data_IF_945328514279
#
_entry.id   IF_945328514279
#
_cell.length_a   1.000
_cell.length_b   1.000
_cell.length_c   1.000
_cell.angle_alpha   90.00
_cell.angle_beta   90.00
_cell.angle_gamma   90.00
#
_symmetry.space_group_name_H-M   'P 1'
#
loop_
_entity.id
_entity.type
_entity.pdbx_description
1 polymer ?
#
# COMPACT_ATOMS: atom_id res chain seq x y z
N UNK A 1 -54.01 12.21 -6.75
CA UNK A 1 -52.46 12.85 -6.24
C UNK A 1 -51.74 12.05 -6.70
N UNK A 2 -50.30 12.51 -6.56
CA UNK A 2 -48.93 12.10 -7.58
C UNK A 2 -48.58 11.23 -6.70
N UNK A 3 -47.67 9.73 -7.16
CA UNK A 3 -46.97 8.66 -7.26
C UNK A 3 -45.66 9.48 -6.99
N UNK A 4 -45.00 9.33 -5.48
CA UNK A 4 -43.76 9.68 -5.24
C UNK A 4 -42.69 9.44 -6.29
N UNK A 5 -42.10 10.35 -6.74
CA UNK A 5 -40.69 10.55 -7.44
C UNK A 5 -39.80 10.14 -6.20
N UNK A 6 -39.27 8.63 -6.42
CA UNK A 6 -38.21 8.14 -4.91
C UNK A 6 -37.11 9.27 -5.53
N UNK A 7 -36.57 9.78 -4.38
CA UNK A 7 -35.06 10.68 -5.10
C UNK A 7 -33.90 9.56 -5.98
N UNK A 8 -33.29 10.25 -6.93
CA UNK A 8 -32.61 9.53 -7.34
C UNK A 8 -31.48 8.78 -6.43
N UNK A 9 -30.91 7.61 -6.56
CA UNK A 9 -30.03 7.21 -5.67
C UNK A 9 -28.53 8.07 -5.62
N UNK A 10 -28.13 8.30 -4.73
CA UNK A 10 -26.87 9.09 -4.44
C UNK A 10 -25.94 9.02 -5.73
N UNK A 11 -25.45 10.07 -6.60
CA UNK A 11 -24.38 9.41 -7.84
C UNK A 11 -23.02 8.94 -6.81
N UNK A 12 -22.44 7.50 -7.13
CA UNK A 12 -21.45 7.88 -6.72
C UNK A 12 -20.59 8.90 -6.53
N UNK A 13 -19.59 9.11 -5.48
CA UNK A 13 -18.48 10.09 -5.35
C UNK A 13 -17.52 9.67 -5.98
N UNK A 14 -16.58 10.45 -7.18
CA UNK A 14 -15.53 10.42 -7.48
C UNK A 14 -13.98 10.69 -7.40
N UNK A 15 -13.30 10.08 -6.45
CA UNK A 15 -11.78 10.36 -6.77
C UNK A 15 -10.63 9.94 -7.74
N UNK A 16 -9.93 11.02 -7.90
CA UNK A 16 -8.78 11.36 -8.73
C UNK A 16 -7.59 10.04 -8.17
N UNK A 17 -7.18 9.74 -8.68
CA UNK A 17 -5.84 8.92 -8.29
C UNK A 17 -5.05 8.80 -9.44
N UNK A 18 -3.44 8.23 -10.19
CA UNK A 18 -2.31 8.64 -10.85
C UNK A 18 -1.83 7.46 -11.49
N UNK A 19 -1.83 7.40 -12.62
CA UNK A 19 -0.94 6.34 -12.87
C UNK A 19 0.56 6.96 -13.47
N UNK A 20 1.18 6.11 -13.17
CA UNK A 20 3.13 6.64 -13.81
C UNK A 20 3.19 5.18 -14.87
N UNK A 21 3.16 5.85 -16.00
CA UNK A 21 3.44 4.27 -16.49
C UNK A 21 5.06 4.26 -16.76
N UNK A 22 5.61 2.75 -16.68
CA UNK A 22 6.46 2.79 -17.23
C UNK A 22 7.17 2.78 -18.44
N UNK A 23 6.79 3.24 -19.16
CA UNK A 23 7.47 3.90 -20.39
C UNK A 23 7.42 5.00 -20.16
N UNK A 24 8.72 5.54 -20.39
CA UNK A 24 8.75 7.02 -20.29
C UNK A 24 8.96 7.92 -21.57
N UNK A 25 8.36 7.51 -22.52
CA UNK A 25 7.13 8.53 -23.76
C UNK A 25 6.26 8.00 -23.17
N UNK A 26 5.52 7.67 -22.25
CA UNK A 26 3.91 7.68 -22.04
C UNK A 26 3.89 8.96 -20.92
N UNK A 27 3.11 9.73 -20.67
CA UNK A 27 2.69 10.87 -19.82
C UNK A 27 1.96 9.87 -18.75
N UNK A 28 2.38 10.84 -18.07
CA UNK A 28 1.71 10.29 -16.63
C UNK A 28 0.08 10.51 -16.30
N UNK A 29 -1.05 10.17 -16.03
CA UNK A 29 -2.50 10.09 -16.37
C UNK A 29 -3.12 10.20 -14.75
N UNK A 30 -3.76 11.18 -14.61
CA UNK A 30 -4.76 10.76 -14.13
C UNK A 30 -6.04 10.32 -14.32
N UNK A 31 -6.81 9.89 -13.66
CA UNK A 31 -7.01 8.50 -13.62
C UNK A 31 -9.06 8.42 -12.27
N UNK A 32 -10.09 8.01 -12.65
CA UNK A 32 -11.25 8.33 -11.75
C UNK A 32 -11.43 6.55 -11.30
N UNK A 33 -11.87 6.99 -10.32
CA UNK A 33 -12.39 5.43 -9.25
C UNK A 33 -13.73 5.94 -8.95
N UNK A 34 -14.71 5.54 -9.51
CA UNK A 34 -16.55 5.71 -8.53
C UNK A 34 -15.87 4.92 -7.47
N UNK A 35 -16.37 5.54 -6.19
CA UNK A 35 -16.05 5.06 -4.65
C UNK A 35 -17.40 4.34 -4.42
N UNK A 36 -17.28 3.20 -3.40
CA UNK A 36 -18.97 2.96 -3.75
C UNK A 36 -18.92 3.94 -1.76
N UNK A 37 -20.57 3.79 -1.77
CA UNK A 37 -20.93 4.11 -0.40
C UNK A 37 -20.55 3.52 0.79
N UNK A 38 -20.67 1.58 0.73
CA UNK A 38 -20.02 0.87 1.70
C UNK A 38 -18.99 0.85 2.10
N UNK A 39 -18.67 0.83 3.06
CA UNK A 39 -16.73 1.53 3.69
C UNK A 39 -16.30 -0.10 3.51
N UNK A 40 -16.58 -1.00 3.61
CA UNK A 40 -16.20 -2.75 2.93
C UNK A 40 -16.22 -2.61 1.52
N UNK A 41 -17.10 -1.70 0.87
CA UNK A 41 -16.49 -2.17 -0.78
C UNK A 41 -15.88 -1.40 -1.11
N UNK A 42 -15.64 0.15 -0.50
CA UNK A 42 -14.98 1.19 -0.85
C UNK A 42 -13.17 0.84 -1.02
N UNK A 43 -13.02 -0.20 0.99
CA UNK A 43 -11.58 -0.15 1.14
C UNK A 43 -11.19 -1.52 -0.03
N UNK A 44 -12.05 -2.36 -0.76
CA UNK A 44 -11.21 -2.74 -1.86
C UNK A 44 -11.57 -2.31 -3.49
N UNK A 45 -11.90 -1.18 -3.29
CA UNK A 45 -12.83 -1.19 -4.83
C UNK A 45 -11.24 -0.41 -5.70
N UNK A 46 -10.41 0.16 -5.19
CA UNK A 46 -9.87 0.63 -5.39
C UNK A 46 -8.06 -0.79 -6.07
N UNK A 47 -8.10 -1.72 -5.38
CA UNK A 47 -7.14 -2.81 -5.73
C UNK A 47 -8.22 -3.88 -6.62
N UNK A 48 -9.21 -3.77 -6.70
CA UNK A 48 -10.26 -4.76 -7.67
C UNK A 48 -9.90 -4.29 -9.06
N UNK A 49 -10.00 -2.59 -9.03
CA UNK A 49 -9.69 -1.51 -10.28
C UNK A 49 -8.46 -2.12 -11.04
N UNK A 50 -7.33 -2.10 -10.23
CA UNK A 50 -5.88 -2.25 -10.17
C UNK A 50 -5.53 -3.99 -10.60
N UNK A 51 -6.35 -4.83 -10.09
CA UNK A 51 -5.97 -6.18 -10.47
C UNK A 51 -6.27 -6.34 -12.08
N UNK A 52 -7.63 -5.59 -12.12
CA UNK A 52 -8.07 -5.68 -13.43
C UNK A 52 -7.31 -5.26 -14.66
N UNK A 53 -6.82 -4.40 -14.39
CA UNK A 53 -5.84 -3.49 -15.29
C UNK A 53 -4.74 -3.97 -15.72
N UNK A 54 -3.68 -4.34 -14.24
CA UNK A 54 -2.72 -5.25 -14.27
C UNK A 54 -2.54 -6.88 -15.25
N UNK A 55 -4.19 -7.42 -14.81
CA UNK A 55 -4.64 -8.95 -15.62
C UNK A 55 -4.64 -8.37 -17.24
N UNK A 56 -4.98 -7.02 -17.75
CA UNK A 56 -5.42 -6.98 -19.02
C UNK A 56 -4.07 -6.31 -19.41
N UNK A 57 -3.09 -5.16 -19.19
CA UNK A 57 -1.64 -4.49 -19.72
C UNK A 57 -0.94 -5.64 -19.65
N UNK A 58 -0.11 -6.22 -18.51
CA UNK A 58 1.20 -6.91 -18.18
C UNK A 58 1.20 -8.26 -19.02
N UNK A 59 -0.02 -8.70 -19.31
CA UNK A 59 -0.05 -10.13 -19.69
C UNK A 59 0.42 -11.16 -18.35
N UNK A 60 -0.11 -12.25 -19.18
CA UNK A 60 0.02 -13.74 -18.46
C UNK A 60 1.83 -14.21 -18.35
N UNK A 61 1.96 -15.11 -17.62
CA UNK A 61 3.20 -15.54 -17.65
C UNK A 61 3.40 -16.25 -18.88
N UNK A 62 4.85 -16.48 -19.59
CA UNK A 62 5.00 -17.33 -20.76
C UNK A 62 5.09 -18.50 -19.91
N UNK A 63 5.52 -19.44 -20.87
CA UNK A 63 5.25 -20.69 -20.35
C UNK A 63 6.41 -21.40 -19.57
N UNK A 64 7.47 -20.75 -19.68
CA UNK A 64 8.54 -21.19 -19.00
C UNK A 64 9.18 -20.26 -17.41
N UNK A 65 8.51 -19.03 -17.38
CA UNK A 65 8.49 -18.12 -16.29
C UNK A 65 7.02 -18.88 -15.63
N UNK A 66 5.86 -19.81 -16.26
CA UNK A 66 5.17 -20.24 -15.60
C UNK A 66 5.24 -21.22 -15.01
N UNK A 67 6.36 -22.62 -15.60
CA UNK A 67 6.64 -23.72 -15.11
C UNK A 67 7.47 -23.26 -13.91
N UNK A 68 8.77 -22.12 -14.04
CA UNK A 68 9.27 -21.93 -13.26
C UNK A 68 8.68 -21.13 -11.56
N UNK A 69 7.70 -20.37 -11.64
CA UNK A 69 6.61 -19.96 -10.75
C UNK A 69 5.93 -21.21 -9.69
N UNK A 70 5.61 -22.11 -10.56
CA UNK A 70 5.11 -23.63 -9.99
C UNK A 70 6.50 -24.01 -9.15
N UNK A 71 7.33 -24.20 -9.84
CA UNK A 71 8.43 -25.04 -9.13
C UNK A 71 9.07 -24.33 -8.19
N UNK A 72 9.48 -22.71 -7.94
CA UNK A 72 9.36 -21.54 -6.79
C UNK A 72 9.00 -22.29 -5.66
N UNK A 73 7.22 -21.95 -6.12
CA UNK A 73 6.06 -22.25 -5.28
C UNK A 73 5.86 -23.49 -4.48
N UNK A 74 6.39 -24.92 -5.10
CA UNK A 74 6.42 -25.86 -4.99
C UNK A 74 7.89 -26.09 -3.66
N UNK A 75 8.69 -25.97 -3.90
CA UNK A 75 10.22 -25.90 -3.18
C UNK A 75 9.39 -24.80 -1.89
N UNK A 76 9.12 -23.92 -1.86
CA UNK A 76 8.74 -23.05 -0.67
C UNK A 76 7.84 -23.71 0.29
N UNK A 77 7.08 -24.80 -0.90
CA UNK A 77 5.72 -25.31 0.26
C UNK A 77 6.13 -26.70 0.89
N UNK A 78 7.23 -27.85 0.60
CA UNK A 78 7.94 -28.75 0.54
C UNK A 78 9.01 -28.47 1.98
N UNK A 79 9.10 -27.00 1.49
CA UNK A 79 10.44 -26.67 2.85
C UNK A 79 9.49 -26.40 4.23
N UNK A 80 8.12 -25.69 4.11
CA UNK A 80 7.36 -25.05 5.14
C UNK A 80 6.71 -26.51 5.71
N UNK A 81 6.77 -27.70 4.78
CA UNK A 81 5.58 -28.82 5.07
C UNK A 81 5.79 -30.08 4.67
N UNK A 82 7.42 -30.18 5.82
CA UNK A 82 7.47 -31.42 5.92
C UNK A 82 7.17 -32.87 5.81
N UNK A 83 6.10 -32.51 7.09
CA UNK A 83 4.97 -33.68 7.51
C UNK A 83 4.23 -33.27 7.21
N UNK A 84 3.14 -33.10 6.20
CA UNK A 84 2.13 -33.21 5.38
C UNK A 84 2.09 -33.36 4.11
N UNK A 85 0.89 -33.78 3.80
CA UNK A 85 0.75 -34.21 2.49
C UNK A 85 0.76 -33.24 1.04
N UNK A 86 1.50 -33.95 0.03
CA UNK A 86 1.67 -32.72 -1.13
C UNK A 86 1.06 -32.14 -1.25
N UNK A 87 0.62 -30.97 -1.68
CA UNK A 87 -0.34 -29.73 -2.47
C UNK A 87 -0.68 -30.49 -3.22
N UNK A 88 -2.33 -29.90 -3.71
CA UNK A 88 -2.70 -29.90 -4.95
C UNK A 88 -2.06 -29.16 -5.67
N UNK A 89 -1.96 -29.60 -7.02
CA UNK A 89 -0.47 -29.06 -8.16
C UNK A 89 -1.34 -27.68 -8.73
N UNK A 90 -3.10 -27.86 -8.84
CA UNK A 90 -4.17 -27.92 -9.69
C UNK A 90 -4.05 -26.10 -8.41
N UNK A 91 -4.06 -26.67 -7.39
CA UNK A 91 -4.10 -25.27 -5.91
C UNK A 91 -2.51 -24.32 -6.07
N UNK A 92 -1.53 -25.07 -6.61
CA UNK A 92 -0.39 -24.50 -6.29
C UNK A 92 -0.37 -23.73 -7.35
N UNK A 93 -0.54 -24.45 -8.71
CA UNK A 93 -0.60 -23.78 -9.98
C UNK A 93 -1.78 -22.42 -9.80
N UNK A 94 -2.47 -22.35 -9.48
CA UNK A 94 -3.51 -21.21 -9.08
C UNK A 94 -2.63 -20.08 -8.50
N UNK A 95 -2.00 -20.68 -7.08
CA UNK A 95 -1.61 -19.42 -6.26
C UNK A 95 -0.60 -18.85 -6.79
N UNK A 96 0.38 -19.72 -7.18
CA UNK A 96 1.84 -19.43 -7.71
C UNK A 96 1.93 -18.09 -9.00
N UNK A 97 0.07 -18.69 -9.95
CA UNK A 97 -0.08 -17.78 -10.73
C UNK A 97 -1.14 -16.56 -10.23
N UNK A 98 -1.31 -16.60 -9.24
CA UNK A 98 -2.23 -15.71 -8.92
C UNK A 98 -1.49 -14.04 -8.71
N UNK A 99 -2.51 -13.50 -9.45
CA UNK A 99 -1.44 -11.68 -9.44
C UNK A 99 -2.15 -10.40 -8.59
N UNK A 100 -1.59 -10.23 -7.68
CA UNK A 100 -2.58 -9.06 -7.00
C UNK A 100 -1.56 -7.65 -7.13
N UNK A 101 -2.08 -6.63 -6.13
CA UNK A 101 -1.62 -5.47 -6.48
C UNK A 101 -0.71 -5.75 -4.97
N UNK A 102 0.62 -5.27 -5.34
CA UNK A 102 1.44 -5.23 -4.24
C UNK A 102 1.19 -3.66 -3.88
N UNK A 103 1.53 -3.07 -2.31
CA UNK A 103 1.30 -1.64 -1.50
C UNK A 103 2.52 -1.29 -1.61
N UNK A 104 3.46 -0.34 -2.19
CA UNK A 104 4.31 0.53 -1.31
C UNK A 104 3.66 1.55 -0.44
N UNK A 105 3.81 1.69 0.79
CA UNK A 105 3.38 2.58 1.50
C UNK A 105 4.49 3.59 1.45
N UNK A 106 4.07 4.67 0.43
CA UNK A 106 4.76 6.06 0.83
C UNK A 106 5.11 7.42 1.87
N UNK A 107 3.71 7.47 1.92
CA UNK A 107 3.47 7.96 3.49
C UNK A 107 2.14 7.66 4.33
N UNK A 108 2.59 6.80 5.15
CA UNK A 108 2.02 6.62 6.38
C UNK A 108 0.92 7.30 7.09
N UNK A 109 -0.24 6.71 6.87
CA UNK A 109 -1.15 7.24 7.53
C UNK A 109 -1.33 7.40 9.22
N UNK A 110 -0.69 8.20 9.91
CA UNK A 110 -0.65 8.17 11.00
C UNK A 110 -1.00 9.65 11.93
N UNK A 111 -1.41 9.95 13.20
CA UNK A 111 -1.56 11.28 14.03
C UNK A 111 -0.78 12.66 13.51
N UNK A 112 0.35 12.03 12.85
CA UNK A 112 1.22 13.26 12.98
C UNK A 112 1.42 13.63 11.21
N UNK A 113 0.43 12.77 10.19
CA UNK A 113 0.32 12.86 8.89
C UNK A 113 -1.48 13.30 8.67
N UNK A 114 -1.96 13.62 10.00
CA UNK A 114 -3.42 13.77 10.47
C UNK A 114 -4.28 13.13 9.58
N UNK A 115 -3.94 12.12 9.44
CA UNK A 115 -4.39 10.31 9.00
C UNK A 115 -4.31 10.31 7.60
N UNK A 116 -3.50 11.30 7.15
CA UNK A 116 -3.66 10.86 5.48
C UNK A 116 -2.57 9.75 5.39
N UNK A 117 -2.30 9.38 4.41
CA UNK A 117 -1.77 8.09 4.08
C UNK A 117 -1.61 8.65 2.51
N UNK A 118 -0.22 8.39 1.54
CA UNK A 118 -0.03 7.86 0.07
C UNK A 118 0.41 6.67 0.26
N UNK A 119 -0.08 5.69 -0.90
CA UNK A 119 0.00 4.46 -0.82
C UNK A 119 0.32 4.61 -2.59
N UNK A 120 1.61 4.14 -3.01
CA UNK A 120 1.95 3.51 -4.41
C UNK A 120 1.80 1.75 -4.68
N UNK A 121 0.83 1.40 -5.82
CA UNK A 121 0.34 0.17 -5.92
C UNK A 121 0.81 -0.60 -7.51
N UNK A 122 1.81 -1.17 -7.22
CA UNK A 122 2.39 -2.11 -8.21
C UNK A 122 2.34 -3.64 -8.91
N UNK A 123 2.22 -4.11 -9.76
CA UNK A 123 2.28 -5.68 -9.98
C UNK A 123 3.12 -6.32 -9.05
N UNK A 124 2.39 -6.97 -8.24
CA UNK A 124 3.51 -8.34 -7.20
C UNK A 124 4.68 -9.36 -8.20
N UNK A 125 4.55 -9.03 -9.26
CA UNK A 125 4.68 -9.88 -10.23
C UNK A 125 5.40 -9.59 -10.98
N UNK A 126 5.70 -7.65 -11.29
CA UNK A 126 6.35 -7.43 -12.20
C UNK A 126 7.89 -7.54 -12.20
N UNK A 127 8.63 -8.18 -10.78
CA UNK A 127 10.01 -8.46 -11.16
C UNK A 127 10.14 -9.80 -12.21
N UNK A 128 9.23 -10.37 -11.95
CA UNK A 128 9.18 -12.50 -12.41
C UNK A 128 8.82 -12.07 -14.12
N UNK A 129 7.82 -10.92 -14.00
CA UNK A 129 7.19 -10.83 -15.51
C UNK A 129 8.41 -10.55 -16.13
N UNK A 130 9.53 -10.11 -15.80
CA UNK A 130 10.28 -9.04 -16.36
C UNK A 130 9.93 -7.96 -16.64
N UNK A 131 8.94 -7.06 -15.95
CA UNK A 131 8.36 -5.86 -16.42
C UNK A 131 9.75 -4.67 -16.74
N UNK A 132 9.17 -4.00 -17.33
CA UNK A 132 10.85 -2.73 -17.08
C UNK A 132 10.79 -2.08 -16.30
N UNK A 133 12.22 -1.64 -15.44
CA UNK A 133 12.21 -0.25 -14.18
C UNK A 133 11.75 0.64 -14.60
N UNK A 134 10.55 0.71 -14.00
CA UNK A 134 10.03 2.52 -14.12
C UNK A 134 10.63 3.01 -13.62
N UNK A 135 11.51 4.15 -13.52
CA UNK A 135 12.13 5.24 -13.29
C UNK A 135 11.54 6.16 -12.49
N UNK A 136 10.50 6.89 -12.88
CA UNK A 136 9.62 8.01 -12.30
C UNK A 136 9.10 7.07 -11.15
N UNK A 137 8.20 6.32 -10.95
CA UNK A 137 7.75 5.48 -9.82
C UNK A 137 8.97 5.62 -8.36
N UNK A 138 9.91 4.69 -9.55
CA UNK A 138 11.23 4.74 -8.38
C UNK A 138 11.90 5.81 -8.18
N UNK A 139 12.10 6.87 -8.89
CA UNK A 139 12.29 8.26 -7.89
C UNK A 139 11.28 8.66 -7.10
N UNK A 140 10.19 8.58 -7.13
CA UNK A 140 9.19 9.12 -6.19
C UNK A 140 9.44 8.52 -5.13
N UNK A 141 9.48 6.69 -5.09
CA UNK A 141 9.73 6.23 -3.94
C UNK A 141 11.24 6.91 -3.22
N UNK A 142 12.46 7.08 -3.69
CA UNK A 142 13.47 7.83 -3.28
C UNK A 142 13.36 8.98 -2.91
N UNK A 143 12.41 10.03 -3.46
CA UNK A 143 12.27 11.42 -2.43
C UNK A 143 11.62 11.11 -1.73
N UNK A 144 10.35 9.91 -1.33
CA UNK A 144 9.67 9.53 -0.39
C UNK A 144 10.83 8.94 1.08
N UNK A 145 12.49 8.65 0.54
CA UNK A 145 13.61 8.60 1.73
C UNK A 145 13.24 6.55 1.60
N UNK A 146 12.33 6.08 0.72
CA UNK A 146 12.66 4.87 0.18
C UNK A 146 13.37 4.35 -1.03
N UNK A 147 13.87 3.23 -0.53
CA UNK A 147 15.06 2.23 -1.25
C UNK A 147 14.48 1.16 -2.27
N UNK A 148 13.20 1.39 -2.81
CA UNK A 148 12.61 0.46 -3.78
C UNK A 148 12.70 0.87 -5.13
N UNK A 149 13.06 -0.29 -5.79
CA UNK A 149 12.71 -0.17 -7.37
C UNK A 149 11.34 -1.03 -7.85
N UNK A 150 10.44 0.07 -8.62
CA UNK A 150 9.58 -0.24 -9.14
C UNK A 150 9.09 -0.76 -10.61
N UNK A 151 9.05 -1.67 -10.52
CA UNK A 151 8.96 -2.62 -11.99
C UNK A 151 7.42 -2.67 -12.40
N UNK A 152 7.32 -2.07 -13.85
CA UNK A 152 6.28 -1.99 -14.78
C UNK A 152 5.16 -0.57 -14.30
N UNK A 153 4.10 -0.67 -14.34
CA UNK A 153 3.54 0.47 -14.62
C UNK A 153 3.16 0.37 -13.21
N UNK A 154 2.80 1.74 -12.42
CA UNK A 154 2.05 2.57 -10.96
C UNK A 154 1.37 2.70 -10.71
N UNK A 155 0.75 2.97 -9.62
CA UNK A 155 -0.82 3.92 -9.90
C UNK A 155 -0.21 4.33 -8.10
N UNK A 156 -0.76 5.78 -7.83
CA UNK A 156 -0.35 6.66 -6.31
C UNK A 156 -2.11 6.67 -6.39
N UNK A 157 -2.38 6.97 -4.88
CA UNK A 157 -3.58 7.12 -4.47
C UNK A 157 -3.38 7.69 -2.81
N UNK A 158 -4.40 8.48 -2.40
CA UNK A 158 -4.44 9.22 -1.60
C UNK A 158 -5.37 8.66 -0.52
N UNK A 159 -5.09 8.39 0.67
CA UNK A 159 -6.89 8.01 1.82
C UNK A 159 -6.37 8.73 2.86
N UNK A 160 -7.43 8.95 3.80
CA UNK A 160 -7.45 9.64 4.83
C UNK A 160 -7.65 8.12 5.62
N UNK A 161 -7.04 7.54 6.54
CA UNK A 161 -7.31 6.21 7.16
C UNK A 161 -6.93 6.40 8.71
N UNK A 162 -7.95 6.64 9.90
CA UNK A 162 -7.43 7.03 11.40
C UNK A 162 -8.08 5.49 11.96
N UNK A 163 -7.88 4.48 11.28
CA UNK A 163 -8.63 2.98 11.59
C UNK A 163 -9.87 2.78 12.03
N UNK A 164 -10.72 3.59 12.58
CA UNK A 164 -11.81 3.62 12.38
C UNK A 164 -12.77 4.21 11.50
N UNK A 165 -12.08 5.20 10.46
CA UNK A 165 -12.74 5.15 9.55
C UNK A 165 -12.12 5.45 7.86
N UNK A 166 -12.28 5.69 7.04
CA UNK A 166 -11.72 5.99 5.28
C UNK A 166 -12.14 6.25 4.45
N UNK A 167 -11.74 7.36 3.98
CA UNK A 167 -12.37 7.91 3.06
C UNK A 167 -11.30 8.49 2.42
N UNK A 168 -11.57 7.91 0.33
CA UNK A 168 -10.02 8.37 -0.55
C UNK A 168 -10.41 9.69 -0.83
N UNK A 169 -9.14 9.91 -0.80
CA UNK A 169 -9.00 11.91 -1.27
C UNK A 169 -8.14 11.91 -2.91
N UNK A 170 -8.55 12.93 -3.54
CA UNK A 170 -7.99 13.45 -4.54
C UNK A 170 -6.75 13.57 -4.93
N UNK A 171 -6.01 12.62 -5.41
CA UNK A 171 -4.91 12.82 -5.81
C UNK A 171 -4.21 12.99 -6.96
N UNK A 172 -3.77 14.29 -7.81
CA UNK A 172 -3.63 14.60 -9.14
C UNK A 172 -2.32 14.94 -9.38
N UNK A 173 -2.09 14.50 -10.80
CA UNK A 173 -0.17 14.28 -10.75
C UNK A 173 0.49 15.91 -10.87
N UNK A 174 -0.05 16.75 -10.55
CA UNK A 174 0.26 17.80 -9.85
C UNK A 174 0.44 17.46 -8.54
N UNK A 175 0.46 16.34 -8.07
CA UNK A 175 1.40 16.48 -6.16
C UNK A 175 2.16 15.19 -6.50
N UNK A 176 2.77 14.88 -7.45
CA UNK A 176 4.10 14.22 -7.88
C UNK A 176 4.82 14.83 -7.62
N UNK A 177 5.11 16.25 -7.33
CA UNK A 177 5.88 17.51 -7.45
C UNK A 177 7.17 17.10 -6.05
N UNK A 178 8.22 16.91 -6.04
CA UNK A 178 9.54 16.66 -5.01
C UNK A 178 9.47 17.98 -3.84
N UNK A 179 8.24 19.05 -4.64
CA UNK A 179 8.54 20.21 -3.53
C UNK A 179 7.29 20.37 -2.58
N UNK A 180 6.56 19.16 -2.80
CA UNK A 180 5.66 18.86 -2.51
C UNK A 180 5.78 18.66 -0.71
N UNK A 181 4.99 19.14 0.73
CA UNK A 181 5.36 18.80 1.84
C UNK A 181 4.71 17.74 2.36
N UNK A 182 4.02 16.81 1.71
CA UNK A 182 3.92 15.10 2.05
C UNK A 182 4.33 14.76 1.77
N UNK A 183 5.55 15.10 0.36
CA UNK A 183 7.05 14.43 -0.21
C UNK A 183 8.17 14.58 1.11
N UNK A 184 7.71 15.73 1.86
CA UNK A 184 9.23 15.97 2.59
C UNK A 184 8.67 15.18 4.38
N UNK A 185 7.02 15.08 4.48
CA UNK A 185 6.70 14.25 5.39
C UNK A 185 7.08 12.44 5.46
N UNK A 186 7.03 12.02 4.08
CA UNK A 186 6.68 10.88 3.74
C UNK A 186 8.40 10.36 3.89
N UNK A 187 9.14 11.56 3.72
CA UNK A 187 10.83 10.73 3.66
C UNK A 187 11.21 10.90 5.39
N UNK A 188 11.12 12.43 6.45
CA UNK A 188 11.27 12.33 7.33
C UNK A 188 10.35 11.20 7.92
N UNK A 189 8.84 10.24 7.59
CA UNK A 189 8.48 9.27 8.68
C UNK A 189 9.38 8.14 8.09
N UNK A 190 9.51 8.07 6.58
CA UNK A 190 10.74 6.46 6.19
C UNK A 190 11.82 6.28 6.70
N UNK A 191 12.48 7.79 6.73
CA UNK A 191 14.41 7.85 7.47
C UNK A 191 14.17 7.64 8.56
N UNK A 192 12.93 7.84 9.74
CA UNK A 192 13.11 7.25 10.91
C UNK A 192 12.50 5.66 11.45
N UNK A 193 11.97 5.25 9.87
CA UNK A 193 11.28 3.71 10.15
C UNK A 193 12.22 2.90 10.25
N UNK A 194 13.68 3.08 10.29
CA UNK A 194 14.68 2.43 10.14
C UNK A 194 14.66 1.02 9.58
N UNK A 195 15.91 0.25 8.65
CA UNK A 195 16.17 -0.58 8.01
C UNK A 195 15.32 -2.20 9.35
N UNK A 196 14.93 -3.10 9.03
CA UNK A 196 14.55 -4.36 9.14
C UNK A 196 15.77 -4.38 10.06
N UNK A 197 16.75 -4.32 10.20
CA UNK A 197 18.04 -4.23 10.61
C UNK A 197 18.41 -3.72 12.20
N UNK A 198 17.50 -2.49 12.42
CA UNK A 198 17.09 -1.20 13.28
C UNK A 198 16.12 -1.94 14.35
N UNK A 199 15.17 -2.76 13.80
CA UNK A 199 14.28 -3.22 14.33
C UNK A 199 14.68 -3.92 15.46
N UNK A 200 15.68 -5.36 14.74
CA UNK A 200 16.21 -6.22 15.70
C UNK A 200 17.36 -5.87 16.56
N UNK A 201 18.33 -4.86 16.47
CA UNK A 201 19.01 -3.97 17.22
C UNK A 201 18.42 -3.00 18.14
N UNK A 202 17.37 -2.31 17.95
CA UNK A 202 16.33 -1.70 19.16
C UNK A 202 15.85 -2.84 20.31
N UNK A 203 15.16 -4.26 19.50
CA UNK A 203 15.01 -5.24 20.42
C UNK A 203 15.95 -6.03 21.26
N UNK A 204 17.12 -5.77 20.76
CA UNK A 204 18.82 -6.38 21.33
C UNK A 204 18.75 -5.39 22.60
N UNK A 205 18.46 -4.07 22.47
CA UNK A 205 18.61 -3.12 23.50
C UNK A 205 17.36 -3.09 24.52
N UNK A 206 15.92 -3.76 24.08
CA UNK A 206 14.87 -3.48 25.28
C UNK A 206 14.86 -5.22 25.84
N UNK A 207 16.45 -6.12 25.88
CA UNK A 207 16.65 -6.97 26.53
C UNK A 207 17.51 -6.25 28.01
N UNK A 208 17.49 -5.20 28.07
CA UNK A 208 18.57 -4.29 29.26
C UNK A 208 17.35 -4.27 30.72
N UNK A 209 17.80 -4.59 31.98
CA UNK A 209 16.83 -5.14 32.94
C UNK A 209 16.05 -3.56 33.39
N UNK A 210 15.27 -2.88 32.49
CA UNK A 210 13.59 -2.72 33.04
C UNK A 210 13.05 -2.04 31.69
N UNK A 211 11.63 -3.03 31.19
CA UNK A 211 11.12 -2.49 30.54
C UNK A 211 9.49 -3.38 30.73
N UNK A 212 8.93 -2.55 31.83
CA UNK A 212 7.53 -2.95 32.58
C UNK A 212 6.48 -1.82 31.28
N UNK A 213 6.28 -2.53 30.44
CA UNK A 213 5.21 -2.35 29.31
C UNK A 213 4.05 -3.58 28.75
N UNK A 214 3.72 -3.24 30.64
CA UNK A 214 1.73 -4.14 30.08
C UNK A 214 1.49 -2.87 30.65
N UNK A 215 0.52 -2.27 29.08
CA UNK A 215 -0.26 -1.17 29.72
C UNK A 215 -1.20 -1.19 30.34
N UNK A 216 -1.42 0.12 31.04
CA UNK A 216 -2.51 -0.01 32.25
C UNK A 216 -3.68 0.47 31.22
N UNK A 217 -4.80 -0.52 31.28
CA UNK A 217 -6.53 -0.22 31.12
C UNK A 217 -6.75 1.95 31.03
N UNK A 218 -6.07 2.42 30.12
CA UNK A 218 -6.20 3.98 30.34
C UNK A 218 -7.51 4.32 29.67
N UNK A 219 -8.19 5.53 30.28
CA UNK A 219 -9.76 5.84 29.77
C UNK A 219 -8.99 6.81 28.68
N UNK A 220 -10.75 7.21 27.93
CA UNK A 220 -10.16 7.74 26.33
C UNK A 220 -9.98 9.45 27.18
N UNK A 221 -10.38 10.00 28.05
CA UNK A 221 -10.10 11.04 28.52
C UNK A 221 -7.97 11.36 28.87
N UNK A 222 -7.49 10.34 29.15
CA UNK A 222 -5.93 9.83 30.06
C UNK A 222 -5.47 9.49 28.74
N UNK A 223 -5.79 9.22 27.35
CA UNK A 223 -5.45 9.26 26.03
C UNK A 223 -5.34 10.31 25.51
N UNK A 224 -6.14 11.32 25.62
CA UNK A 224 -6.46 12.35 24.74
C UNK A 224 -5.07 13.74 25.54
N UNK A 225 -5.48 13.30 27.12
CA UNK A 225 -3.98 14.35 27.53
C UNK A 225 -2.84 13.73 27.32
N UNK A 226 -2.68 12.43 27.17
CA UNK A 226 -1.03 11.46 26.36
C UNK A 226 -1.15 12.09 25.38
N UNK A 227 -1.79 11.93 24.45
CA UNK A 227 -1.66 12.29 22.88
C UNK A 227 -0.90 13.78 23.26
N UNK A 228 -1.59 15.00 23.88
CA UNK A 228 -1.59 15.73 23.64
C UNK A 228 -0.10 16.09 24.00
N UNK A 229 0.50 15.74 25.34
CA UNK A 229 1.47 15.90 25.60
C UNK A 229 3.51 14.80 24.87
N UNK A 230 2.85 14.29 24.07
CA UNK A 230 3.45 13.20 23.09
C UNK A 230 3.12 14.03 21.76
N UNK A 231 2.24 15.03 21.68
CA UNK A 231 2.40 16.28 20.36
C UNK A 231 3.62 16.85 20.97
N UNK A 232 3.73 17.53 22.42
CA UNK A 232 4.88 18.49 22.64
C UNK A 232 6.30 18.10 22.75
N UNK A 233 6.48 17.25 22.73
CA UNK A 233 7.62 16.57 22.89
C UNK A 233 8.70 15.90 21.77
N UNK A 234 7.33 16.06 20.25
CA UNK A 234 8.38 16.36 19.14
C UNK A 234 8.57 14.76 18.74
N UNK A 235 7.98 13.60 19.66
CA UNK A 235 8.62 12.13 19.22
C UNK A 235 7.62 11.57 18.18
N UNK A 236 7.64 11.42 17.35
CA UNK A 236 8.27 11.45 15.77
C UNK A 236 7.73 9.84 15.41
N UNK A 237 6.92 9.99 14.51
CA UNK A 237 5.98 8.81 13.45
C UNK A 237 6.19 8.07 14.28
N UNK A 238 5.53 7.07 14.69
CA UNK A 238 5.53 6.11 15.63
C UNK A 238 4.28 5.89 16.65
#
# INVERSE_FOLDING_TARGET
ARRGVGAPPPMPSVVTYVLIPADDAEQIREMELAVPDKLEENLGALTKALNSYYAQKTGGFNPEQREAMIAAMRQQVAEKNKDGPPPDEEMLSQVALSQTVDIVQLLPATPATEWVGVSMYVDDKGVAKGLPTNRRASEICRQCGLSVEVMGDAFVAKAWDDQEGFERQNFRASDLGSDKEWVKSARLCNENRGSVNDAAQKLAALNGPTNTWAEPNLTLNERLERAGTLRANGTECF
#
